data_IF_029316778393
#
_entry.id   IF_029316778393
#
_cell.length_a   1.000
_cell.length_b   1.000
_cell.length_c   1.000
_cell.angle_alpha   90.00
_cell.angle_beta   90.00
_cell.angle_gamma   90.00
#
_symmetry.space_group_name_H-M   'P 1'
#
loop_
_entity.id
_entity.type
_entity.pdbx_description
1 polymer ?
#
# COMPACT_ATOMS: atom_id res chain seq x y z
N UNK A 1 18.18 -10.68 -18.10
CA UNK A 1 17.92 -10.50 -16.96
C UNK A 1 16.76 -10.80 -17.24
N UNK A 2 17.77 -10.88 -17.44
CA UNK A 2 17.04 -11.58 -17.42
C UNK A 2 15.76 -11.45 -17.28
N UNK A 3 15.14 -11.98 -17.37
CA UNK A 3 13.52 -11.51 -17.49
C UNK A 3 13.45 -10.61 -17.64
N UNK A 4 14.13 -9.61 -18.67
CA UNK A 4 13.56 -8.04 -18.31
C UNK A 4 13.47 -7.17 -17.26
N UNK A 5 14.12 -7.79 -16.09
CA UNK A 5 14.31 -6.57 -14.97
C UNK A 5 14.95 -5.76 -15.42
N UNK A 6 14.64 -4.24 -15.05
CA UNK A 6 15.34 -3.02 -15.47
C UNK A 6 14.83 -2.14 -14.21
N UNK A 7 15.13 -0.98 -14.49
CA UNK A 7 14.55 -0.05 -13.38
C UNK A 7 13.72 0.21 -12.83
N UNK A 8 12.60 0.12 -13.94
CA UNK A 8 10.96 0.47 -13.55
C UNK A 8 10.31 -0.20 -12.64
N UNK A 9 10.92 -1.52 -12.37
CA UNK A 9 10.40 -2.42 -10.97
C UNK A 9 10.42 -3.61 -11.55
N UNK A 10 10.75 -3.81 -12.23
CA UNK A 10 10.56 -5.53 -13.27
C UNK A 10 11.60 -5.91 -12.30
N UNK A 11 12.94 -5.77 -11.70
CA UNK A 11 13.21 -6.20 -10.76
C UNK A 11 12.90 -6.54 -9.39
N UNK A 12 11.56 -6.09 -9.31
CA UNK A 12 10.36 -6.76 -8.25
C UNK A 12 10.01 -7.72 -8.17
N UNK A 13 9.94 -8.16 -9.62
CA UNK A 13 9.38 -9.68 -9.82
C UNK A 13 10.74 -10.61 -9.48
N UNK A 14 11.25 -10.74 -10.23
CA UNK A 14 12.66 -11.49 -9.73
C UNK A 14 12.92 -11.42 -8.14
N UNK A 15 12.40 -10.59 -7.51
CA UNK A 15 12.49 -10.23 -5.83
C UNK A 15 11.08 -11.23 -5.04
N UNK A 16 10.17 -11.06 -6.27
CA UNK A 16 9.36 -11.85 -5.97
C UNK A 16 9.28 -12.99 -5.72
N UNK A 17 9.88 -13.59 -6.86
CA UNK A 17 10.19 -15.15 -7.26
C UNK A 17 10.81 -15.66 -6.28
N UNK A 18 11.61 -15.00 -5.92
CA UNK A 18 13.23 -15.44 -5.20
C UNK A 18 12.25 -15.40 -3.48
N UNK A 19 11.38 -14.57 -3.27
CA UNK A 19 10.65 -14.63 -1.98
C UNK A 19 9.44 -15.87 -1.98
N UNK A 20 9.29 -16.19 -3.17
CA UNK A 20 8.11 -17.35 -3.07
C UNK A 20 6.52 -17.04 -3.02
N UNK A 21 7.06 -15.25 -3.71
CA UNK A 21 5.85 -14.64 -3.84
C UNK A 21 5.32 -15.14 -5.13
N UNK A 22 5.13 -16.16 -6.28
CA UNK A 22 4.77 -15.93 -7.26
C UNK A 22 2.91 -16.39 -7.17
N UNK A 23 2.84 -16.96 -6.52
CA UNK A 23 1.07 -17.29 -6.01
C UNK A 23 0.41 -15.58 -6.33
N UNK A 24 1.28 -14.99 -5.31
CA UNK A 24 0.35 -13.50 -5.31
C UNK A 24 0.22 -12.86 -6.44
N UNK A 25 1.72 -13.11 -7.00
CA UNK A 25 2.00 -12.25 -8.68
C UNK A 25 0.50 -12.83 -9.69
N UNK A 26 0.99 -13.84 -9.53
CA UNK A 26 -0.15 -15.06 -11.03
C UNK A 26 -1.57 -14.78 -10.25
N UNK A 27 -2.27 -14.62 -8.86
CA UNK A 27 -3.50 -14.18 -8.82
C UNK A 27 -4.23 -12.70 -9.03
N UNK A 28 -2.93 -11.92 -9.34
CA UNK A 28 -3.35 -10.66 -9.45
C UNK A 28 -3.15 -10.74 -11.29
N UNK A 29 -2.33 -11.42 -11.91
CA UNK A 29 -2.25 -11.37 -13.35
C UNK A 29 -4.03 -11.92 -14.04
N UNK A 30 -4.38 -13.18 -13.01
CA UNK A 30 -5.24 -13.61 -13.38
C UNK A 30 -6.76 -12.93 -13.27
N UNK A 31 -6.72 -12.07 -12.86
CA UNK A 31 -7.68 -11.17 -12.33
C UNK A 31 -8.66 -10.94 -13.17
N UNK A 32 -7.91 -11.17 -14.19
CA UNK A 32 -9.19 -10.37 -15.51
C UNK A 32 -10.34 -10.41 -15.19
N UNK A 33 -10.83 -8.97 -16.04
CA UNK A 33 -12.25 -8.60 -15.80
C UNK A 33 -12.75 -7.85 -14.76
N UNK A 34 -11.34 -8.16 -13.60
CA UNK A 34 -12.45 -7.36 -12.59
C UNK A 34 -11.57 -5.83 -12.36
N UNK A 35 -12.59 -4.75 -11.87
CA UNK A 35 -12.05 -3.75 -11.87
C UNK A 35 -10.89 -3.02 -11.13
N UNK A 36 -10.45 -3.79 -10.52
CA UNK A 36 -8.98 -3.74 -9.91
C UNK A 36 -7.58 -4.22 -10.85
N UNK A 37 -8.48 -5.08 -11.78
CA UNK A 37 -7.07 -5.10 -12.74
C UNK A 37 -6.37 -4.50 -13.61
N UNK A 38 -6.66 -3.06 -13.19
CA UNK A 38 -5.62 -2.19 -14.08
C UNK A 38 -4.11 -1.69 -13.41
N UNK A 39 -3.66 -2.56 -12.20
CA UNK A 39 -2.49 -2.55 -11.40
C UNK A 39 -1.20 -3.53 -12.06
N UNK A 40 -0.42 -2.67 -12.35
CA UNK A 40 1.16 -3.34 -12.82
C UNK A 40 1.30 -3.87 -11.62
N UNK A 41 2.55 -4.95 -12.24
CA UNK A 41 3.71 -5.20 -11.07
C UNK A 41 4.12 -4.13 -10.28
N UNK A 42 4.80 -3.26 -10.69
CA UNK A 42 5.31 -2.26 -10.49
C UNK A 42 4.08 -1.57 -9.34
N UNK A 43 2.88 -1.55 -10.11
CA UNK A 43 2.18 -0.68 -8.70
C UNK A 43 1.58 -1.86 -7.41
N UNK A 44 1.69 -2.60 -7.63
CA UNK A 44 2.30 -4.12 -6.15
C UNK A 44 3.68 -3.68 -5.90
N UNK A 45 5.18 -3.59 -6.20
CA UNK A 45 5.93 -3.38 -5.32
C UNK A 45 5.90 -2.15 -5.21
N UNK A 46 5.67 -0.50 -5.81
CA UNK A 46 5.66 0.43 -4.94
C UNK A 46 4.68 0.56 -3.89
N UNK A 47 3.59 -0.36 -3.49
CA UNK A 47 2.55 -0.31 -2.80
C UNK A 47 3.00 -1.44 -1.69
N UNK A 48 3.87 -2.03 -1.74
CA UNK A 48 4.45 -2.81 -0.71
C UNK A 48 5.72 -2.34 -0.11
N UNK A 49 6.60 -1.51 -0.88
CA UNK A 49 7.10 -0.96 -0.41
C UNK A 49 6.55 0.42 0.63
N UNK A 50 5.40 0.78 0.23
CA UNK A 50 4.98 2.13 1.25
C UNK A 50 4.17 0.95 2.52
N UNK A 51 3.72 0.10 2.03
CA UNK A 51 3.32 -0.62 2.95
C UNK A 51 4.18 -1.26 4.29
N UNK A 52 5.49 -1.37 3.82
CA UNK A 52 6.91 -1.93 4.69
C UNK A 52 6.85 -0.49 5.43
N UNK A 53 7.39 0.66 4.55
CA UNK A 53 7.84 1.61 5.37
C UNK A 53 7.22 2.27 6.26
N UNK A 54 5.82 1.87 6.09
CA UNK A 54 4.52 2.50 7.17
C UNK A 54 3.67 1.67 7.92
N UNK A 55 4.27 0.68 8.15
CA UNK A 55 3.20 -0.69 8.84
C UNK A 55 4.04 -1.71 9.03
N UNK A 56 5.02 -1.81 8.82
CA UNK A 56 5.95 -3.10 9.28
C UNK A 56 6.03 -3.78 10.54
N UNK A 57 5.07 -2.87 11.54
CA UNK A 57 5.09 -3.03 12.78
C UNK A 57 4.27 -3.30 13.59
N UNK A 58 3.22 -3.59 12.55
CA UNK A 58 1.92 -3.91 12.51
C UNK A 58 1.31 -5.18 12.12
N UNK A 59 0.32 -5.63 12.60
CA UNK A 59 -0.63 -6.99 12.40
C UNK A 59 -0.34 -6.88 10.94
N UNK A 60 -0.83 -7.88 10.27
CA UNK A 60 -1.02 -8.57 9.01
C UNK A 60 -2.20 -7.77 8.52
N UNK A 61 -3.50 -7.56 9.00
CA UNK A 61 -4.85 -6.82 9.06
C UNK A 61 -4.39 -5.37 8.50
N UNK A 62 -3.23 -4.86 9.55
CA UNK A 62 -2.62 -3.18 9.75
C UNK A 62 -2.08 -3.32 8.63
N UNK A 63 -1.42 -4.14 8.05
CA UNK A 63 -0.47 -3.64 7.12
C UNK A 63 -1.52 -3.73 5.56
N UNK A 64 -2.45 -4.55 5.71
CA UNK A 64 -3.49 -4.49 4.69
C UNK A 64 -4.32 -3.60 4.43
N UNK A 65 -4.64 -2.80 5.49
CA UNK A 65 -5.37 -1.62 5.97
C UNK A 65 -4.92 -0.16 5.50
N UNK A 66 -3.22 -0.02 5.27
CA UNK A 66 -2.65 0.71 5.06
C UNK A 66 -2.74 0.92 3.45
N UNK A 67 -2.61 -0.50 2.71
CA UNK A 67 -2.52 -0.46 1.49
C UNK A 67 -4.01 -0.44 0.69
N UNK A 68 -4.62 -0.46 1.69
CA UNK A 68 -6.56 -0.48 1.31
C UNK A 68 -6.49 1.16 1.01
N UNK A 69 -5.78 1.89 2.39
CA UNK A 69 -6.24 3.72 2.25
C UNK A 69 -5.38 3.98 0.89
N UNK A 70 -4.20 3.81 0.61
CA UNK A 70 -3.94 4.22 -0.34
C UNK A 70 -4.71 3.84 -1.77
N UNK A 71 -5.42 2.62 -1.60
CA UNK A 71 -5.54 2.82 -2.66
C UNK A 71 -7.40 3.04 -2.98
N UNK A 72 -7.71 3.68 -1.56
CA UNK A 72 -8.82 4.08 -1.59
C UNK A 72 -8.69 5.53 -1.98
N UNK A 73 -7.45 6.08 -1.44
CA UNK A 73 -7.13 7.59 -2.60
C UNK A 73 -7.13 7.60 -3.84
N UNK A 74 -6.49 6.19 -4.36
CA UNK A 74 -6.77 5.98 -6.09
C UNK A 74 -7.74 6.59 -6.27
N UNK A 75 -8.87 6.01 -5.64
CA UNK A 75 -10.35 5.82 -6.21
C UNK A 75 -10.91 7.10 -5.75
N UNK A 76 -10.35 8.26 -5.12
CA UNK A 76 -11.15 9.12 -4.74
C UNK A 76 -10.94 10.18 -5.71
N UNK A 77 -11.97 11.29 -6.47
CA UNK A 77 -11.46 12.58 -6.80
C UNK A 77 -10.51 13.42 -6.13
N UNK A 78 -10.13 13.09 -5.30
CA UNK A 78 -9.77 14.01 -4.13
C UNK A 78 -8.45 14.09 -3.91
N UNK A 79 -7.71 12.75 -4.78
CA UNK A 79 -6.48 12.34 -4.21
C UNK A 79 -5.42 12.09 -5.77
N UNK A 80 -4.88 11.99 -5.99
CA UNK A 80 -3.91 11.94 -7.23
C UNK A 80 -4.66 10.21 -8.12
N UNK A 81 -4.83 9.90 -9.14
CA UNK A 81 -5.68 8.65 -9.54
C UNK A 81 -4.71 7.80 -9.90
N UNK A 82 -3.14 7.39 -9.67
CA UNK A 82 -2.19 6.52 -9.39
C UNK A 82 -1.86 6.25 -8.14
N UNK A 83 -1.40 4.98 -7.58
CA UNK A 83 -0.73 4.65 -6.40
C UNK A 83 0.72 5.87 -6.36
N UNK A 84 1.79 5.67 -7.45
CA UNK A 84 2.60 6.18 -7.09
C UNK A 84 2.16 8.25 -7.04
N UNK A 85 0.89 8.61 -7.52
CA UNK A 85 0.87 9.69 -7.38
C UNK A 85 0.39 9.80 -6.03
N UNK A 86 -0.47 8.99 -5.59
CA UNK A 86 -0.79 9.06 -3.56
C UNK A 86 -0.04 9.51 -2.76
N UNK A 87 1.26 8.14 -3.40
CA UNK A 87 2.29 7.87 -2.71
C UNK A 87 3.21 9.03 -2.30
N UNK A 88 3.72 9.70 -3.32
CA UNK A 88 4.47 10.59 -3.39
C UNK A 88 3.95 12.39 -3.65
N UNK A 89 3.21 11.91 -3.18
CA UNK A 89 1.87 13.50 -2.80
C UNK A 89 2.28 13.84 -1.69
N UNK A 90 3.14 15.30 -2.19
CA UNK A 90 3.27 16.27 -1.00
C UNK A 90 3.14 15.88 0.02
N UNK A 91 3.83 15.55 1.38
CA UNK A 91 3.67 15.45 3.05
C UNK A 91 2.49 14.27 2.92
N UNK A 92 2.36 13.86 2.06
CA UNK A 92 1.63 12.49 2.34
C UNK A 92 2.12 10.92 3.31
N UNK A 93 3.46 11.06 2.95
CA UNK A 93 3.97 10.08 3.72
C UNK A 93 5.45 10.38 4.13
N UNK A 94 5.46 10.62 5.73
CA UNK A 94 6.90 10.49 5.96
C UNK A 94 8.26 9.51 5.19
N UNK A 95 7.46 8.13 5.15
CA UNK A 95 8.45 7.25 4.76
C UNK A 95 8.93 7.72 3.16
N UNK A 96 8.37 8.81 2.64
CA UNK A 96 9.16 8.95 0.75
C UNK A 96 10.31 10.43 1.53
N UNK A 97 10.01 11.41 3.01
CA UNK A 97 10.83 12.24 2.96
C UNK A 97 12.41 11.50 3.86
N UNK A 98 12.31 10.68 4.58
CA UNK A 98 13.27 10.17 5.65
C UNK A 98 14.08 9.17 4.77
N UNK A 99 13.48 8.63 3.82
CA UNK A 99 14.19 7.47 2.77
C UNK A 99 13.71 6.34 2.81
N UNK A 100 12.96 6.00 4.41
CA UNK A 100 12.33 4.69 4.37
C UNK A 100 11.68 3.74 3.08
N UNK A 101 11.20 4.71 2.13
CA UNK A 101 10.52 4.38 0.70
C UNK A 101 11.58 3.80 0.52
N UNK A 102 12.56 3.49 0.16
CA UNK A 102 13.83 3.24 -0.36
C UNK A 102 14.30 1.38 0.01
N UNK A 103 13.48 1.40 1.39
CA UNK A 103 13.82 -0.03 1.66
C UNK A 103 13.44 -1.65 1.01
N UNK A 104 13.36 -2.24 0.99
CA UNK A 104 12.96 -3.78 0.03
C UNK A 104 12.08 -4.13 1.13
N UNK A 105 10.78 -4.10 0.31
CA UNK A 105 9.26 -4.70 0.99
C UNK A 105 9.64 -6.40 1.48
N UNK A 106 9.42 -6.46 2.79
CA UNK A 106 9.55 -8.10 3.05
C UNK A 106 8.51 -8.73 2.93
N UNK A 107 8.21 -9.80 2.97
CA UNK A 107 7.16 -10.98 1.92
C UNK A 107 5.62 -10.86 2.41
N UNK A 108 5.36 -10.01 3.93
CA UNK A 108 4.39 -9.76 4.34
C UNK A 108 3.84 -8.69 3.64
N UNK A 109 4.74 -7.76 3.44
CA UNK A 109 4.35 -6.51 3.15
C UNK A 109 3.73 -6.57 1.20
N UNK A 110 4.66 -7.64 0.52
CA UNK A 110 4.22 -7.94 -0.30
C UNK A 110 2.97 -8.77 -0.55
N UNK A 111 2.45 -9.39 0.52
CA UNK A 111 1.45 -10.24 0.60
C UNK A 111 0.27 -9.16 0.98
N UNK A 112 0.37 -8.33 1.91
CA UNK A 112 -0.50 -7.35 1.97
C UNK A 112 -1.22 -6.53 1.08
N UNK A 113 0.18 -6.16 0.11
CA UNK A 113 -0.21 -5.29 -1.42
C UNK A 113 -1.39 -5.96 -1.98
N UNK A 114 -0.71 -7.50 -2.34
CA UNK A 114 -1.43 -7.84 -2.85
C UNK A 114 -2.90 -8.45 -2.75
N UNK A 115 -3.46 -8.77 -0.85
CA UNK A 115 -4.42 -8.78 -0.73
C UNK A 115 -5.38 -7.15 -0.74
N UNK A 116 -4.99 -6.56 -0.69
CA UNK A 116 -5.84 -5.01 -0.38
C UNK A 116 -5.75 -4.61 -2.18
N UNK A 117 -5.45 -5.36 -2.88
CA UNK A 117 -5.45 -4.75 -4.44
C UNK A 117 -6.43 -5.66 -5.19
N UNK A 118 -6.71 -6.75 -4.55
CA UNK A 118 -7.81 -7.99 -4.34
C UNK A 118 -8.87 -7.53 -3.81
N UNK A 119 -9.31 -6.16 -3.42
CA UNK A 119 -9.94 -6.01 -2.51
C UNK A 119 -10.66 -5.78 -1.54
N UNK A 120 -9.81 -6.60 -0.59
CA UNK A 120 -9.64 -6.46 1.11
C UNK A 120 -9.42 -5.50 1.71
N UNK A 121 -10.88 -4.55 2.12
CA UNK A 121 -10.57 -3.31 2.89
C UNK A 121 -10.95 -3.67 4.43
N UNK A 122 -10.18 -3.83 5.50
CA UNK A 122 -10.69 -3.55 6.29
C UNK A 122 -11.10 -2.07 7.59
N UNK A 123 -10.29 -1.02 6.40
CA UNK A 123 -11.06 0.13 6.66
C UNK A 123 -12.44 0.30 6.16
N UNK A 124 -12.76 -0.33 5.59
CA UNK A 124 -14.56 0.00 5.19
C UNK A 124 -14.44 1.31 4.35
N UNK A 125 -13.43 1.71 3.62
CA UNK A 125 -13.26 2.99 2.45
C UNK A 125 -13.16 3.89 3.24
N UNK A 126 -11.76 3.84 4.01
CA UNK A 126 -11.31 5.18 4.80
C UNK A 126 -10.28 5.58 3.74
N UNK A 127 -10.28 7.38 3.52
CA UNK A 127 -8.90 7.41 3.05
C UNK A 127 -7.94 8.40 4.21
N UNK A 128 -8.14 8.05 5.47
CA UNK A 128 -6.96 8.82 6.22
C UNK A 128 -6.72 7.68 7.26
N UNK A 129 -5.25 7.95 7.77
CA UNK A 129 -4.92 6.66 8.94
C UNK A 129 -4.08 7.61 9.83
N UNK A 130 -3.86 7.51 10.97
CA UNK A 130 -2.63 7.80 11.73
C UNK A 130 -2.81 7.42 13.21
N UNK A 131 -1.67 7.51 13.67
CA UNK A 131 -1.10 7.08 15.39
C UNK A 131 -1.28 7.94 16.25
N UNK A 132 -2.33 7.92 16.94
CA UNK A 132 -3.18 9.14 17.87
C UNK A 132 -1.73 9.42 18.81
N UNK A 133 -1.02 8.34 19.33
CA UNK A 133 0.00 8.98 20.22
C UNK A 133 1.28 9.89 19.80
N UNK A 134 1.65 9.61 18.35
CA UNK A 134 2.55 10.41 17.55
C UNK A 134 1.56 11.55 16.64
N UNK A 135 0.71 11.54 16.38
CA UNK A 135 -0.44 12.39 15.47
C UNK A 135 -0.05 13.98 15.76
N UNK A 136 0.11 15.09 15.61
CA UNK A 136 0.44 16.17 16.05
C UNK A 136 -0.96 17.55 15.12
N UNK A 137 -1.31 16.84 14.53
CA UNK A 137 -2.37 17.69 13.52
C UNK A 137 -3.81 17.94 14.06
N UNK A 138 -4.55 19.17 14.51
CA UNK A 138 -5.87 18.89 15.28
C UNK A 138 -6.63 18.22 13.88
N UNK A 139 -6.33 18.37 12.53
CA UNK A 139 -7.00 18.47 11.90
C UNK A 139 -7.42 16.79 11.52
N UNK A 140 -6.65 16.37 11.93
CA UNK A 140 -6.92 14.83 11.39
C UNK A 140 -7.70 14.19 12.40
N UNK A 141 -7.63 14.53 13.93
CA UNK A 141 -8.01 13.90 15.52
C UNK A 141 -10.06 14.67 14.94
N UNK A 142 -10.03 15.67 13.93
CA UNK A 142 -11.67 15.99 13.90
C UNK A 142 -12.23 15.22 12.39
N UNK A 143 -11.15 14.18 12.04
CA UNK A 143 -12.22 13.26 11.01
C UNK A 143 -13.01 12.10 11.71
N UNK A 144 -13.59 11.75 10.85
CA UNK A 144 -14.38 10.73 11.51
C UNK A 144 -14.08 9.58 11.70
N UNK A 145 -14.07 9.17 12.45
CA UNK A 145 -13.51 7.71 13.00
C UNK A 145 -14.23 6.48 12.33
N UNK A 146 -13.56 5.37 11.84
CA UNK A 146 -14.05 4.21 11.08
C UNK A 146 -14.05 2.96 12.23
N UNK A 147 -12.28 3.26 12.15
CA UNK A 147 -12.35 1.92 12.90
C UNK A 147 -10.58 2.09 12.96
N UNK A 148 -10.24 1.13 14.28
CA UNK A 148 -8.99 0.73 15.17
C UNK A 148 -8.24 -0.40 14.86
N UNK A 149 -6.65 -0.57 13.78
CA UNK A 149 -6.27 -1.46 14.05
C UNK A 149 -5.17 -0.94 14.31
N UNK A 150 -4.63 -2.02 15.44
CA UNK A 150 -3.41 -1.98 16.59
C UNK A 150 -3.00 -0.49 16.48
N UNK A 151 -2.10 0.29 16.51
CA UNK A 151 -1.57 1.60 16.34
C UNK A 151 -1.75 2.68 15.71
N UNK A 152 -2.95 2.24 14.44
CA UNK A 152 -3.43 3.48 13.92
C UNK A 152 -4.98 3.49 13.94
N UNK A 153 -5.29 4.73 13.71
CA UNK A 153 -7.19 4.62 13.78
C UNK A 153 -7.43 5.18 12.27
N UNK A 154 -8.20 4.77 11.31
CA UNK A 154 -8.93 4.87 10.05
C UNK A 154 -10.20 5.59 10.20
N UNK A 155 -9.89 6.61 9.17
CA UNK A 155 -11.13 7.69 8.97
C UNK A 155 -11.69 8.07 8.03
N UNK A 156 -12.57 8.62 7.83
CA UNK A 156 -13.15 9.05 6.16
C UNK A 156 -12.98 10.55 6.45
#
# INVERSE_FOLDING_TARGET
>A
KKNGLTADGVAGIATYRALGMNDSVKALQNQGGSSSSNYTNSDLYMLAKCIYAEARGESYTGQVAVGAVILNRVASSSFPNTISGVIYQKGAFTAVSDGQIKLEPDKTALNAASDAMNGWDPTYGCIYYYNPAVATSSWIFGRKTVTTIGKHVFAV
#
